data_IF_284802660686
#
_entry.id   IF_284802660686
#
_cell.length_a   1.000
_cell.length_b   1.000
_cell.length_c   1.000
_cell.angle_alpha   90.00
_cell.angle_beta   90.00
_cell.angle_gamma   90.00
#
_symmetry.space_group_name_H-M   'P 1'
#
loop_
_entity.id
_entity.type
_entity.pdbx_description
1 polymer ?
#
# COMPACT_ATOMS: atom_id res chain seq x y z
N UNK A 1 -0.78 -15.18 32.86
CA UNK A 1 -1.54 -15.45 31.45
C UNK A 1 0.00 -15.51 31.21
N UNK A 2 0.47 -16.05 29.87
CA UNK A 2 1.54 -16.01 29.38
C UNK A 2 1.34 -15.22 28.65
N UNK A 3 2.98 -14.33 27.95
CA UNK A 3 3.31 -13.04 27.34
C UNK A 3 2.99 -13.49 25.93
N UNK A 4 2.66 -13.07 24.72
CA UNK A 4 2.31 -13.82 23.29
C UNK A 4 3.49 -13.42 22.75
N UNK A 5 3.95 -14.45 22.16
CA UNK A 5 5.55 -14.44 21.39
C UNK A 5 5.40 -13.46 20.40
N UNK A 6 6.94 -12.92 20.13
CA UNK A 6 7.14 -11.99 18.82
C UNK A 6 6.50 -12.54 17.83
N UNK A 7 5.81 -11.37 17.15
CA UNK A 7 5.07 -11.42 16.21
C UNK A 7 6.16 -11.10 15.02
N UNK A 8 6.62 -12.29 13.45
CA UNK A 8 7.28 -11.66 12.80
C UNK A 8 6.53 -11.93 11.24
N UNK A 9 6.06 -10.31 10.88
CA UNK A 9 5.92 -10.67 9.40
C UNK A 9 6.56 -9.85 8.52
N UNK A 10 5.88 -10.89 7.30
CA UNK A 10 6.92 -10.84 5.88
C UNK A 10 5.72 -11.02 4.85
N UNK A 11 6.29 -9.53 4.29
CA UNK A 11 5.55 -9.19 3.14
C UNK A 11 5.83 -9.33 1.48
N UNK A 12 4.56 -9.90 0.92
CA UNK A 12 5.33 -9.78 -0.37
C UNK A 12 5.01 -8.61 -1.10
N UNK A 13 6.23 -7.79 -1.57
CA UNK A 13 5.73 -6.18 -1.97
C UNK A 13 5.68 -5.89 -3.37
N UNK A 14 5.99 -7.30 -4.35
CA UNK A 14 5.19 -7.22 -5.29
C UNK A 14 4.72 -7.35 -5.50
N UNK A 15 3.30 -8.42 -5.25
CA UNK A 15 2.26 -8.68 -5.35
C UNK A 15 1.44 -7.34 -4.20
N UNK A 16 1.69 -6.71 -3.35
CA UNK A 16 1.11 -5.50 -2.97
C UNK A 16 1.31 -4.41 -3.63
N UNK A 17 2.09 -4.42 -4.29
CA UNK A 17 2.67 -3.32 -5.32
C UNK A 17 1.35 -3.17 -6.30
N UNK A 18 1.02 -4.49 -6.85
CA UNK A 18 -0.06 -4.57 -8.14
C UNK A 18 -1.23 -4.76 -7.66
N UNK A 19 -2.10 -5.04 -6.16
CA UNK A 19 -2.99 -4.67 -5.90
C UNK A 19 -3.35 -2.94 -5.18
N UNK A 20 -2.15 -2.24 -4.95
CA UNK A 20 -2.11 -1.43 -4.97
C UNK A 20 -2.69 -0.36 -5.70
N UNK A 21 -1.51 -0.38 -7.23
CA UNK A 21 -1.95 -0.24 -8.27
C UNK A 21 -3.38 -0.06 -8.78
N UNK A 22 -3.88 -1.38 -9.09
CA UNK A 22 -5.43 -1.05 -9.18
C UNK A 22 -6.60 -0.97 -8.40
N UNK A 23 -6.30 -0.40 -6.77
CA UNK A 23 -6.87 -0.06 -6.28
C UNK A 23 -7.19 1.71 -6.15
N UNK A 24 -5.86 2.03 -6.55
CA UNK A 24 -5.37 3.35 -6.50
C UNK A 24 -5.22 4.20 -7.97
N UNK A 25 -5.06 3.58 -8.64
CA UNK A 25 -4.88 4.48 -10.34
C UNK A 25 -5.97 3.95 -11.24
N UNK A 26 -7.47 4.05 -10.97
CA UNK A 26 -8.46 4.07 -11.36
C UNK A 26 -9.83 4.82 -10.99
N UNK A 27 -9.51 5.83 -10.40
CA UNK A 27 -10.73 6.48 -9.64
C UNK A 27 -11.22 7.40 -11.05
N UNK A 28 -12.80 7.94 -10.72
CA UNK A 28 -13.59 9.07 -11.41
C UNK A 28 -12.47 10.07 -12.39
N UNK A 29 -11.99 10.91 -11.35
CA UNK A 29 -10.89 11.72 -11.65
C UNK A 29 -9.80 10.80 -12.00
N UNK A 30 -9.60 9.59 -12.24
CA UNK A 30 -8.26 9.15 -12.12
C UNK A 30 -7.52 8.58 -11.77
N UNK A 31 -5.76 8.28 -11.78
CA UNK A 31 -5.06 7.61 -10.27
C UNK A 31 -4.36 9.15 -9.34
N UNK A 32 -4.06 8.38 -8.43
CA UNK A 32 -3.17 9.71 -7.35
C UNK A 32 -2.34 9.88 -8.20
N UNK A 33 -2.14 11.57 -8.22
CA UNK A 33 -0.46 11.92 -8.83
C UNK A 33 -0.42 13.20 -7.98
N UNK A 34 1.02 13.47 -8.48
CA UNK A 34 1.48 14.62 -8.02
C UNK A 34 1.00 16.13 -8.22
N UNK A 35 1.13 17.50 -7.97
CA UNK A 35 0.88 18.76 -8.71
C UNK A 35 1.59 18.99 -9.77
N UNK A 36 2.64 18.05 -10.42
CA UNK A 36 3.40 17.79 -11.57
C UNK A 36 2.76 16.94 -12.61
N UNK A 37 1.83 15.83 -12.13
CA UNK A 37 0.95 14.77 -12.51
C UNK A 37 1.76 13.69 -12.70
N UNK A 38 2.69 13.26 -12.11
CA UNK A 38 3.60 11.94 -11.55
C UNK A 38 2.29 10.92 -10.90
N UNK A 39 2.24 9.95 -11.37
CA UNK A 39 1.56 8.88 -10.93
C UNK A 39 2.20 8.46 -9.25
N UNK A 40 1.53 8.67 -8.47
CA UNK A 40 2.05 8.13 -6.62
C UNK A 40 0.92 6.65 -6.33
N UNK A 41 -0.19 6.17 -7.04
CA UNK A 41 -0.87 5.23 -6.62
C UNK A 41 -0.65 3.92 -6.08
N UNK A 42 0.96 3.43 -6.59
CA UNK A 42 1.39 2.06 -6.06
C UNK A 42 2.24 3.14 -4.41
N UNK A 43 2.93 4.44 -4.76
CA UNK A 43 3.37 4.29 -3.55
C UNK A 43 2.72 4.71 -2.27
N UNK A 44 1.27 5.09 -2.45
CA UNK A 44 0.39 5.60 -1.38
C UNK A 44 -0.21 4.35 -1.34
N UNK A 45 -0.13 3.54 -1.99
CA UNK A 45 -1.23 2.23 -1.39
C UNK A 45 -0.18 1.30 -0.52
N UNK A 46 0.83 1.67 -0.93
CA UNK A 46 1.75 0.50 -0.73
C UNK A 46 2.00 0.36 1.13
N UNK A 47 2.65 2.25 1.16
CA UNK A 47 2.81 2.44 2.33
C UNK A 47 1.61 2.51 2.96
N UNK A 48 0.40 3.05 2.76
CA UNK A 48 -1.15 2.74 2.95
C UNK A 48 -1.35 1.55 4.35
N UNK A 49 -0.85 0.31 3.11
CA UNK A 49 -0.85 -1.03 3.81
C UNK A 49 -0.04 -1.01 5.01
N UNK A 50 1.04 -0.62 4.61
CA UNK A 50 1.80 -1.04 6.04
C UNK A 50 1.53 -0.85 7.41
N UNK A 51 1.13 0.51 7.05
CA UNK A 51 1.01 2.01 8.34
C UNK A 51 -0.22 1.42 8.76
N UNK A 52 -1.81 0.75 8.65
CA UNK A 52 -2.40 0.00 8.43
C UNK A 52 -2.28 -1.69 9.32
N UNK A 53 -1.43 -2.35 9.27
CA UNK A 53 -1.22 -3.98 9.44
C UNK A 53 0.04 -3.59 10.96
N UNK A 54 0.41 -2.48 11.02
CA UNK A 54 1.63 -2.44 12.26
C UNK A 54 0.75 -1.13 13.23
#
# INVERSE_FOLDING_TARGET
>A
MSEPAPVFLLVDGHSLAYRAFYAYARGAEGGLRTSMGIPTSVSYGFIKILLDVL
#
